data_IF_118002153768
#
_entry.id   IF_118002153768
#
_cell.length_a   1.000
_cell.length_b   1.000
_cell.length_c   1.000
_cell.angle_alpha   90.00
_cell.angle_beta   90.00
_cell.angle_gamma   90.00
#
_symmetry.space_group_name_H-M   'P 1'
#
loop_
_entity.id
_entity.type
_entity.pdbx_description
1 polymer ?
#
# COMPACT_ATOMS: atom_id res chain seq x y z
N UNK A 1 0.28 18.59 -27.60
CA UNK A 1 0.29 18.93 -26.65
C UNK A 1 0.56 19.02 -25.40
N UNK A 2 1.40 19.80 -24.23
CA UNK A 2 1.85 19.58 -23.32
C UNK A 2 1.07 18.93 -22.09
N UNK A 3 1.48 18.03 -21.31
CA UNK A 3 -0.03 18.05 -20.22
C UNK A 3 -0.35 18.90 -19.64
N UNK A 4 0.65 20.02 -19.10
CA UNK A 4 0.13 21.17 -18.57
C UNK A 4 -0.82 22.16 -19.24
N UNK A 5 -0.89 21.90 -20.84
CA UNK A 5 -1.68 22.75 -21.17
C UNK A 5 -3.23 21.82 -21.90
N UNK A 6 -3.14 20.70 -21.09
CA UNK A 6 -4.27 19.79 -21.26
C UNK A 6 -5.56 20.65 -20.46
N UNK A 7 -6.88 20.18 -20.95
CA UNK A 7 -8.08 20.59 -20.35
C UNK A 7 -8.17 20.06 -18.79
N UNK A 8 -8.83 20.46 -18.30
CA UNK A 8 -8.85 20.02 -16.40
C UNK A 8 -9.35 18.42 -16.19
N UNK A 9 -10.71 17.88 -16.88
CA UNK A 9 -10.96 16.55 -17.56
C UNK A 9 -10.07 15.73 -17.76
N UNK A 10 -9.10 16.16 -18.51
CA UNK A 10 -8.24 14.89 -19.28
C UNK A 10 -6.79 14.45 -17.90
N UNK A 11 -6.58 16.09 -17.58
CA UNK A 11 -5.47 16.18 -16.70
C UNK A 11 -5.95 15.05 -15.21
N UNK A 12 -6.79 15.57 -15.15
CA UNK A 12 -8.12 14.55 -13.40
C UNK A 12 -7.72 13.04 -14.12
N UNK A 13 -8.40 12.58 -15.24
CA UNK A 13 -8.40 11.51 -15.60
C UNK A 13 -7.13 10.38 -16.01
N UNK A 14 -5.92 11.73 -16.24
CA UNK A 14 -4.61 11.16 -16.34
C UNK A 14 -4.00 10.87 -14.47
N UNK A 15 -4.36 11.70 -13.82
CA UNK A 15 -4.01 11.63 -12.32
C UNK A 15 -4.80 10.45 -11.64
N UNK A 16 -5.92 10.49 -12.16
CA UNK A 16 -6.33 9.25 -11.12
C UNK A 16 -6.03 7.75 -11.73
N UNK A 17 -5.27 7.75 -13.02
CA UNK A 17 -4.59 6.43 -13.59
C UNK A 17 -3.64 6.42 -12.57
N UNK A 18 -2.79 7.45 -12.89
CA UNK A 18 -1.34 7.41 -12.42
C UNK A 18 -1.43 7.21 -10.88
N UNK A 19 -2.32 7.84 -10.06
CA UNK A 19 -2.82 7.38 -8.75
C UNK A 19 -3.19 6.11 -8.33
N UNK A 20 -4.17 5.04 -9.54
CA UNK A 20 -4.41 4.01 -9.13
C UNK A 20 -3.24 3.04 -9.63
N UNK A 21 -2.22 3.46 -10.86
CA UNK A 21 -1.87 2.14 -11.42
C UNK A 21 -0.36 2.43 -9.85
N UNK A 22 -0.03 3.44 -9.48
CA UNK A 22 0.64 3.43 -7.91
C UNK A 22 0.34 2.78 -6.80
N UNK A 23 -1.13 2.43 -6.54
CA UNK A 23 -1.71 1.82 -5.68
C UNK A 23 -1.31 0.11 -5.98
N UNK A 24 -2.06 -0.15 -7.44
CA UNK A 24 -2.21 -1.30 -7.35
C UNK A 24 -0.76 -1.79 -6.96
N UNK A 25 0.80 -1.43 -7.87
CA UNK A 25 1.91 -1.84 -7.85
C UNK A 25 2.01 -1.69 -5.95
N UNK A 26 2.01 -0.69 -5.58
CA UNK A 26 2.38 -0.76 -3.60
C UNK A 26 1.38 -1.42 -2.98
N UNK A 27 0.02 -2.05 -3.20
CA UNK A 27 -0.21 -3.36 -3.07
C UNK A 27 0.27 -4.58 -3.47
N UNK A 28 0.67 -4.81 -4.52
CA UNK A 28 1.52 -6.21 -4.88
C UNK A 28 2.56 -6.66 -4.18
N UNK A 29 3.44 -5.36 -4.26
CA UNK A 29 4.41 -5.45 -3.38
C UNK A 29 4.40 -5.51 -1.90
N UNK A 30 3.17 -5.22 -1.29
CA UNK A 30 2.49 -5.87 0.28
C UNK A 30 3.46 -3.99 0.79
N UNK A 31 3.49 -3.13 0.15
CA UNK A 31 4.32 -1.86 0.71
C UNK A 31 5.37 -2.15 1.16
N UNK A 32 5.90 -3.35 0.74
CA UNK A 32 7.73 -3.76 1.62
C UNK A 32 8.91 -2.61 1.77
N UNK A 33 9.17 -2.33 0.34
CA UNK A 33 9.75 -1.34 -0.29
C UNK A 33 9.54 0.21 0.58
N UNK A 34 8.45 0.75 1.33
CA UNK A 34 8.24 2.18 1.71
C UNK A 34 9.19 2.24 2.95
N UNK A 35 9.85 3.44 2.85
CA UNK A 35 10.43 3.69 3.92
C UNK A 35 9.71 5.17 4.93
N UNK A 36 9.88 5.19 6.01
CA UNK A 36 8.58 6.58 6.97
C UNK A 36 9.50 7.44 6.29
N UNK A 37 8.68 8.75 5.41
CA UNK A 37 9.14 9.58 5.04
C UNK A 37 10.17 10.18 3.97
N UNK A 38 10.39 9.06 3.17
CA UNK A 38 11.21 8.79 2.61
C UNK A 38 10.89 8.12 1.09
N UNK A 39 10.83 8.70 -0.40
CA UNK A 39 10.10 9.19 -1.66
C UNK A 39 10.41 7.55 -2.15
N UNK A 40 9.36 7.60 -2.80
CA UNK A 40 9.43 6.10 -3.92
C UNK A 40 9.83 6.19 -4.88
N UNK A 41 9.81 7.54 -5.36
CA UNK A 41 9.83 8.00 -6.97
C UNK A 41 11.30 7.51 -7.28
N UNK A 42 11.79 6.63 -7.79
CA UNK A 42 12.83 6.42 -8.42
C UNK A 42 12.54 6.87 -9.91
N UNK A 43 13.91 6.95 -10.65
CA UNK A 43 13.56 6.72 -12.24
C UNK A 43 12.97 5.38 -12.79
N UNK A 44 13.21 4.03 -12.13
CA UNK A 44 12.86 3.02 -12.11
C UNK A 44 11.68 2.96 -11.76
N UNK A 45 11.40 3.38 -10.97
CA UNK A 45 9.87 3.09 -10.38
C UNK A 45 8.93 4.24 -11.44
N UNK A 46 9.29 5.21 -11.91
CA UNK A 46 8.64 5.79 -13.01
C UNK A 46 8.47 5.08 -14.40
N UNK A 47 9.22 3.97 -14.61
CA UNK A 47 9.46 3.44 -15.90
C UNK A 47 8.59 2.80 -15.37
N UNK A 48 8.50 1.87 -14.12
CA UNK A 48 6.93 0.76 -13.97
C UNK A 48 5.51 1.55 -13.91
N UNK A 49 5.78 2.72 -13.10
CA UNK A 49 4.20 3.16 -13.39
C UNK A 49 3.78 3.61 -15.22
N UNK A 50 4.95 3.89 -15.55
CA UNK A 50 4.50 4.19 -17.42
C UNK A 50 4.35 3.53 -17.50
N UNK A 51 5.05 1.75 -18.06
CA UNK A 51 4.77 0.82 -18.07
C UNK A 51 3.49 0.14 -18.15
N UNK A 52 3.24 0.29 -16.83
CA UNK A 52 1.64 -0.66 -15.98
C UNK A 52 0.54 0.39 -16.93
N UNK A 53 0.91 1.53 -16.97
CA UNK A 53 -0.38 2.72 -17.21
C UNK A 53 -0.50 2.34 -18.88
N UNK A 54 0.48 2.14 -19.62
CA UNK A 54 0.26 1.62 -20.69
C UNK A 54 -1.03 0.68 -21.49
N UNK A 55 -0.52 -0.85 -20.40
CA UNK A 55 -1.30 -1.67 -20.27
C UNK A 55 -2.95 -1.32 -20.12
N UNK A 56 -3.59 -0.08 -19.09
CA UNK A 56 -4.91 0.07 -18.94
C UNK A 56 -5.42 0.26 -20.14
N UNK A 57 -7.04 -0.10 -20.25
CA UNK A 57 -7.61 0.83 -21.14
C UNK A 57 -7.72 2.14 -21.33
N UNK A 58 -7.64 2.67 -19.76
CA UNK A 58 -8.15 4.30 -19.54
C UNK A 58 -6.69 5.15 -20.79
N UNK A 59 -6.02 4.72 -21.08
CA UNK A 59 -4.60 4.74 -21.67
C UNK A 59 -4.88 4.51 -23.07
N UNK A 60 -5.42 3.55 -23.52
CA UNK A 60 -5.69 3.44 -24.64
C UNK A 60 -6.84 4.71 -25.35
N UNK A 61 -7.60 4.72 -24.43
CA UNK A 61 -8.98 6.46 -24.66
C UNK A 61 -7.97 7.22 -24.83
N UNK A 62 -6.99 7.56 -24.26
CA UNK A 62 -5.78 9.08 -24.40
C UNK A 62 -5.50 9.02 -25.99
N UNK A 63 -5.26 8.11 -26.63
CA UNK A 63 -4.43 7.92 -28.22
C UNK A 63 -5.32 8.81 -28.89
N UNK A 64 -6.26 8.79 -28.69
CA UNK A 64 -7.75 10.04 -29.60
C UNK A 64 -6.80 10.94 -29.22
N UNK A 65 -5.91 11.92 -28.55
CA UNK A 65 -5.32 13.27 -27.75
C UNK A 65 -4.69 13.18 -28.16
N UNK A 66 -3.84 14.25 -29.40
CA UNK A 66 -2.48 14.55 -29.65
C UNK A 66 -1.81 15.48 -28.30
N UNK A 67 -1.33 14.72 -27.42
CA UNK A 67 -0.42 15.25 -26.02
C UNK A 67 0.42 13.92 -25.71
N UNK A 68 1.37 14.72 -25.52
CA UNK A 68 2.96 14.40 -24.91
C UNK A 68 3.42 14.47 -23.29
N UNK A 69 3.88 13.35 -22.64
CA UNK A 69 4.41 14.17 -21.37
C UNK A 69 5.40 13.66 -21.54
N UNK A 70 6.74 14.89 -20.82
CA UNK A 70 7.98 14.02 -21.00
C UNK A 70 8.26 13.47 -20.07
N UNK A 71 9.50 12.96 -20.19
CA UNK A 71 9.48 12.34 -18.31
C UNK A 71 10.06 12.85 -17.19
N UNK A 72 10.28 14.44 -17.30
CA UNK A 72 10.69 15.38 -15.98
C UNK A 72 9.05 15.39 -15.48
N UNK A 73 7.95 16.08 -16.35
CA UNK A 73 6.57 16.15 -16.46
C UNK A 73 6.27 15.35 -15.58
N UNK A 74 6.49 14.05 -16.22
CA UNK A 74 6.18 12.34 -15.14
C UNK A 74 6.16 12.08 -13.86
N UNK A 75 7.16 12.80 -13.81
CA UNK A 75 8.39 12.02 -12.56
C UNK A 75 7.93 12.78 -11.92
N UNK A 76 7.55 14.44 -11.84
CA UNK A 76 6.92 15.16 -10.71
C UNK A 76 5.57 14.93 -10.89
N UNK A 77 4.69 14.66 -11.99
CA UNK A 77 3.59 14.36 -11.78
C UNK A 77 3.15 12.75 -10.56
N UNK A 78 4.07 12.29 -10.54
CA UNK A 78 4.15 10.81 -9.66
C UNK A 78 4.33 11.02 -7.93
N UNK A 79 5.65 11.99 -8.20
CA UNK A 79 5.92 12.71 -6.76
C UNK A 79 4.71 12.97 -6.37
N UNK A 80 4.38 14.61 -6.63
CA UNK A 80 3.09 14.91 -6.29
C UNK A 80 1.95 14.22 -6.09
N UNK A 81 1.88 13.36 -6.62
CA UNK A 81 0.67 11.95 -6.48
C UNK A 81 1.54 11.17 -4.73
N UNK A 82 2.41 10.87 -4.97
CA UNK A 82 3.31 10.14 -3.73
C UNK A 82 3.01 11.03 -2.07
N UNK A 83 3.37 11.98 -2.74
CA UNK A 83 3.33 13.24 -1.78
C UNK A 83 1.63 13.38 -1.26
N UNK A 84 0.58 13.07 -1.91
CA UNK A 84 -0.63 13.93 -1.22
C UNK A 84 -0.74 12.46 -0.74
N UNK A 85 -0.09 11.19 -1.09
CA UNK A 85 -1.09 9.64 -0.89
C UNK A 85 -0.03 9.77 0.62
N UNK A 86 1.01 10.03 1.05
CA UNK A 86 1.42 10.11 2.18
C UNK A 86 0.85 11.19 3.12
N UNK A 87 0.63 12.12 2.89
CA UNK A 87 0.31 13.17 3.98
C UNK A 87 -1.68 13.16 4.49
N UNK A 88 -1.78 11.62 3.82
CA UNK A 88 -3.57 11.24 3.87
C UNK A 88 -3.56 11.18 5.25
N UNK A 89 -4.82 11.96 5.60
CA UNK A 89 -5.36 11.76 7.05
C UNK A 89 -6.04 10.24 7.28
N UNK A 90 -5.45 9.80 7.84
CA UNK A 90 -6.00 8.31 8.71
C UNK A 90 -7.29 8.15 9.02
N UNK A 91 -8.36 7.57 8.48
CA UNK A 91 -9.98 7.67 8.97
C UNK A 91 -9.53 7.38 10.45
N UNK A 92 -10.74 8.02 11.56
CA UNK A 92 -11.14 6.78 12.55
C UNK A 92 -11.01 5.94 12.73
N UNK A 93 -11.56 4.78 11.77
CA UNK A 93 -12.01 3.81 11.48
C UNK A 93 -10.78 2.69 11.72
N UNK A 94 -10.06 3.23 10.65
CA UNK A 94 -8.56 3.24 10.24
C UNK A 94 -7.47 3.29 11.53
N UNK A 95 -7.71 4.07 12.24
CA UNK A 95 -6.90 4.63 13.76
C UNK A 95 -7.54 3.64 14.79
N UNK A 96 -8.49 3.26 14.85
CA UNK A 96 -9.51 2.42 16.00
C UNK A 96 -8.89 0.93 15.66
N UNK A 97 -8.67 0.48 14.12
CA UNK A 97 -8.39 -0.74 13.82
C UNK A 97 -6.58 -0.83 14.11
N UNK A 98 -6.04 -0.04 13.76
CA UNK A 98 -4.37 0.48 14.14
C UNK A 98 -4.23 0.11 15.86
N UNK A 99 -4.95 0.54 16.66
CA UNK A 99 -4.84 0.50 18.19
C UNK A 99 -5.31 -0.85 18.73
N UNK A 100 -6.17 -1.66 18.14
CA UNK A 100 -6.38 -2.60 18.46
C UNK A 100 -5.55 -4.07 17.48
N UNK A 101 -5.02 -3.42 16.98
CA UNK A 101 -3.73 -4.66 16.43
C UNK A 101 -2.43 -4.30 17.64
N UNK A 102 -2.17 -2.76 18.19
CA UNK A 102 -0.91 -3.00 18.77
C UNK A 102 -1.73 -3.52 20.07
N UNK A 103 -2.60 -3.77 20.83
CA UNK A 103 -3.28 -4.22 22.02
C UNK A 103 -3.34 -5.93 21.69
N UNK A 104 -3.55 -5.84 20.39
CA UNK A 104 -3.66 -7.82 20.82
C UNK A 104 -2.16 -8.08 20.33
N UNK A 105 -1.42 -7.52 19.97
CA UNK A 105 0.12 -7.90 19.31
C UNK A 105 1.22 -7.83 20.67
N UNK A 106 0.55 -6.69 22.08
CA UNK A 106 1.19 -6.07 22.91
C UNK A 106 2.26 -5.32 22.56
N UNK A 107 2.63 -4.22 21.86
CA UNK A 107 3.17 -3.37 21.02
C UNK A 107 2.78 -1.96 21.41
N UNK A 108 3.88 -0.88 22.10
CA UNK A 108 3.83 -0.15 22.55
C UNK A 108 4.74 1.10 20.80
N UNK A 109 3.55 1.18 19.95
CA UNK A 109 4.09 2.13 18.99
C UNK A 109 2.95 3.17 18.96
N UNK A 110 3.41 4.43 18.39
CA UNK A 110 2.76 5.54 18.08
C UNK A 110 2.18 4.81 16.62
N UNK A 111 0.81 5.48 16.17
CA UNK A 111 0.14 5.24 15.03
C UNK A 111 1.14 6.47 14.27
N UNK A 112 1.54 5.91 12.80
CA UNK A 112 2.55 6.90 12.11
C UNK A 112 1.66 7.85 11.31
N UNK A 113 2.04 9.18 11.33
CA UNK A 113 1.46 9.93 10.53
C UNK A 113 1.23 9.78 9.06
N UNK A 114 2.79 9.46 8.49
CA UNK A 114 2.89 8.80 6.88
C UNK A 114 1.51 7.80 6.58
N UNK A 115 0.74 8.41 6.14
CA UNK A 115 -0.30 7.25 5.41
C UNK A 115 0.63 6.23 4.26
N UNK A 116 1.51 5.96 3.91
CA UNK A 116 1.68 5.22 3.36
C UNK A 116 2.70 4.10 3.95
N UNK A 117 3.09 4.81 4.97
CA UNK A 117 3.92 3.90 6.15
C UNK A 117 3.41 3.16 7.11
N UNK A 118 1.59 3.93 7.51
CA UNK A 118 0.95 3.50 8.36
C UNK A 118 0.62 2.33 7.81
N UNK A 119 0.22 1.85 6.18
CA UNK A 119 -0.67 1.01 5.74
C UNK A 119 1.01 0.12 5.62
N UNK A 120 1.85 0.14 5.20
CA UNK A 120 3.21 -1.12 5.36
C UNK A 120 3.07 -1.61 6.72
N UNK A 121 3.37 -0.73 7.79
CA UNK A 121 3.34 -0.93 8.99
C UNK A 121 2.05 -2.09 9.67
N UNK A 122 0.76 -1.44 9.05
CA UNK A 122 -0.33 -2.54 9.18
C UNK A 122 -0.41 -3.75 8.59
N UNK A 123 0.07 -4.02 7.55
CA UNK A 123 -0.28 -5.14 6.49
C UNK A 123 1.04 -6.33 7.64
N UNK A 124 2.55 -5.78 8.31
CA UNK A 124 3.34 -6.78 8.99
C UNK A 124 2.27 -6.84 10.32
N UNK A 125 2.06 -6.24 10.93
CA UNK A 125 0.67 -6.49 12.27
C UNK A 125 0.04 -7.49 11.68
N UNK A 126 -0.64 -7.46 10.95
CA UNK A 126 -1.49 -8.71 10.32
C UNK A 126 -1.02 -9.29 9.53
N UNK A 127 0.53 -9.47 9.36
CA UNK A 127 1.26 -10.75 9.29
C UNK A 127 1.49 -11.76 10.02
N UNK A 128 2.00 -10.78 11.49
CA UNK A 128 2.43 -11.52 12.53
C UNK A 128 1.01 -11.81 13.40
N UNK A 129 0.00 -11.21 13.46
CA UNK A 129 -0.88 -11.78 13.90
C UNK A 129 -1.52 -13.06 13.21
N UNK A 130 -1.51 -13.28 12.00
CA UNK A 130 -2.00 -14.10 11.40
C UNK A 130 -1.28 -15.34 11.89
N UNK A 131 0.18 -14.87 11.86
CA UNK A 131 1.08 -16.50 12.39
C UNK A 131 1.42 -16.80 13.56
N UNK A 132 0.81 -16.05 14.32
CA UNK A 132 0.44 -16.49 15.79
C UNK A 132 -0.59 -16.94 16.26
N UNK A 133 -1.41 -16.63 15.55
CA UNK A 133 -2.34 -17.79 14.97
C UNK A 133 -2.47 -19.27 14.74
N UNK A 134 -1.60 -19.32 13.74
CA UNK A 134 -1.50 -20.47 12.89
C UNK A 134 -0.31 -21.20 13.96
N UNK A 135 0.33 -20.78 14.76
CA UNK A 135 0.98 -21.34 15.79
C UNK A 135 0.53 -21.78 17.19
N UNK A 136 -0.86 -21.15 17.25
CA UNK A 136 -2.12 -21.73 18.14
C UNK A 136 -2.31 -23.22 17.75
N UNK A 137 -2.72 -22.91 16.73
CA UNK A 137 -3.54 -23.72 16.06
C UNK A 137 -2.93 -25.11 15.94
N UNK A 138 -1.45 -25.33 15.52
CA UNK A 138 -0.35 -26.20 15.75
C UNK A 138 -0.37 -26.39 17.00
N UNK A 139 -0.38 -26.02 17.80
CA UNK A 139 -0.15 -26.70 19.21
C UNK A 139 -1.68 -27.31 19.66
N UNK A 140 -2.30 -28.07 19.13
CA UNK A 140 -3.01 -28.84 19.96
C UNK A 140 -3.24 -28.89 21.09
N UNK A 141 -4.19 -28.79 21.69
CA UNK A 141 -4.63 -28.69 23.08
C UNK A 141 -4.83 -31.06 23.08
N UNK A 142 -3.36 -31.20 24.41
CA UNK A 142 -3.46 -32.52 24.26
C UNK A 142 -4.81 -32.60 24.45
N UNK A 143 -4.79 -34.51 23.96
CA UNK A 143 -6.42 -34.79 24.31
C UNK A 143 -6.73 -35.40 25.76
N UNK A 144 -7.94 -35.42 26.45
CA UNK A 144 -8.32 -35.96 27.42
C UNK A 144 -7.69 -37.10 27.60
N UNK A 145 -7.59 -38.67 26.55
CA UNK A 145 -7.00 -39.47 26.32
C UNK A 145 -5.42 -39.60 27.06
N UNK A 146 -5.15 -38.54 26.52
CA UNK A 146 -3.64 -38.51 26.67
C UNK A 146 -3.05 -37.95 27.97
N UNK A 147 -4.17 -36.74 28.40
CA UNK A 147 -3.96 -36.80 30.12
C UNK A 147 -4.07 -37.27 30.94
N UNK A 148 -4.91 -38.04 30.73
CA UNK A 148 -5.13 -39.53 31.82
C UNK A 148 -4.58 -40.85 31.26
N UNK A 149 -3.66 -40.81 30.43
CA UNK A 149 -2.44 -41.57 30.41
C UNK A 149 -1.36 -41.60 31.50
N UNK A 150 -1.08 -39.93 31.27
CA UNK A 150 -0.01 -39.21 32.28
C UNK A 150 -0.29 -39.38 33.15
N UNK A 151 -1.59 -39.63 33.74
CA UNK A 151 -1.66 -39.67 35.47
C UNK A 151 -1.78 -40.70 36.04
N UNK A 152 -1.60 -41.88 35.15
CA UNK A 152 -1.74 -43.49 35.75
C UNK A 152 -0.35 -43.88 35.32
N UNK A 153 0.64 -42.90 35.45
CA UNK A 153 1.92 -43.17 35.52
C UNK A 153 2.41 -42.90 36.84
#
# INVERSE_FOLDING_TARGET
MLYKNLNWTLQRSIRMCVRRTMVTLLNNADYRFLEEGVSIVTDSFVCQVVADMMEERSFQGWSQFDFEIDDVEMKELIQKIEHSMRKRNSTLKQRNYYRRLLIDLRLNEDIPTDYLYMKKRLREMQAVKKELKRKEMEKKPATFTEIQKLKKM
#
